data_IF_868955481704
#
_entry.id   IF_868955481704
#
_cell.length_a   1.000
_cell.length_b   1.000
_cell.length_c   1.000
_cell.angle_alpha   90.00
_cell.angle_beta   90.00
_cell.angle_gamma   90.00
#
_symmetry.space_group_name_H-M   'P 1'
#
loop_
_entity.id
_entity.type
_entity.pdbx_description
1 polymer ?
#
# COMPACT_ATOMS: atom_id res chain seq x y z
N UNK A 1 -12.78 -21.45 17.46
CA UNK A 1 -11.45 -21.13 17.43
C UNK A 1 -11.46 -19.93 18.35
N UNK A 2 -9.95 -19.66 19.25
CA UNK A 2 -10.26 -18.48 19.84
C UNK A 2 -9.61 -17.54 18.95
N UNK A 3 -9.78 -16.14 19.34
CA UNK A 3 -8.72 -15.09 18.53
C UNK A 3 -7.57 -15.16 18.69
N UNK A 4 -6.42 -15.30 18.02
CA UNK A 4 -5.28 -15.17 18.49
C UNK A 4 -5.11 -13.00 18.66
N UNK A 5 -3.62 -12.61 19.33
CA UNK A 5 -3.49 -11.43 19.29
C UNK A 5 -2.92 -11.04 17.66
N UNK A 6 -2.92 -9.74 17.65
CA UNK A 6 -2.64 -9.37 16.20
C UNK A 6 -1.04 -9.17 15.90
N UNK A 7 0.10 -9.82 17.47
CA UNK A 7 1.30 -10.04 16.69
C UNK A 7 1.84 -11.17 16.53
N UNK A 8 0.66 -11.76 16.55
CA UNK A 8 0.85 -13.49 15.65
C UNK A 8 1.45 -12.89 14.29
N UNK A 9 0.71 -12.08 13.32
CA UNK A 9 1.48 -11.36 12.34
C UNK A 9 2.90 -10.80 12.22
N UNK A 10 3.25 -11.15 13.39
CA UNK A 10 4.55 -9.75 13.00
C UNK A 10 5.93 -10.62 12.16
N UNK A 11 5.74 -11.80 12.05
CA UNK A 11 6.43 -12.58 11.21
C UNK A 11 5.94 -12.37 9.54
N UNK A 12 5.17 -12.69 9.77
CA UNK A 12 4.14 -12.39 8.07
C UNK A 12 4.52 -11.24 7.73
N UNK A 13 4.24 -9.84 8.28
CA UNK A 13 4.62 -8.41 8.16
C UNK A 13 5.81 -8.21 7.75
N UNK A 14 6.38 -9.00 8.75
CA UNK A 14 8.14 -8.70 8.17
C UNK A 14 8.80 -8.74 6.83
N UNK A 15 8.08 -9.88 6.28
CA UNK A 15 8.36 -10.56 5.16
C UNK A 15 7.85 -9.62 3.74
N UNK A 16 6.68 -8.95 4.22
CA UNK A 16 6.23 -8.39 2.93
C UNK A 16 7.08 -6.77 3.30
N UNK A 17 7.52 -6.29 3.78
CA UNK A 17 8.22 -5.20 4.06
C UNK A 17 9.83 -5.53 3.52
N UNK A 18 9.78 -6.60 3.44
CA UNK A 18 11.10 -6.76 2.47
C UNK A 18 11.53 -6.77 1.12
N UNK A 19 9.88 -6.78 0.50
CA UNK A 19 10.22 -6.79 -1.01
C UNK A 19 9.70 -5.51 -1.71
N UNK A 20 10.14 -4.77 -2.66
CA UNK A 20 9.46 -3.64 -3.81
C UNK A 20 8.33 -3.54 -3.37
N UNK A 21 7.62 -2.44 -2.87
CA UNK A 21 6.23 -2.40 -2.75
C UNK A 21 5.83 -1.97 -3.82
N UNK A 22 6.84 -1.56 -4.27
CA UNK A 22 6.31 -0.72 -5.87
C UNK A 22 5.88 -1.59 -7.18
N UNK A 23 6.04 -3.04 -6.80
CA UNK A 23 5.79 -4.14 -7.66
C UNK A 23 4.05 -5.00 -7.20
N UNK A 24 3.68 -4.34 -5.95
CA UNK A 24 2.70 -4.68 -5.27
C UNK A 24 1.52 -4.26 -6.11
N UNK A 25 0.14 -4.90 -6.43
CA UNK A 25 -0.50 -4.97 -7.22
C UNK A 25 -1.85 -4.07 -6.41
N UNK A 26 -2.24 -3.00 -6.39
CA UNK A 26 -3.47 -2.51 -5.98
C UNK A 26 -5.05 -3.08 -6.29
N UNK A 27 -5.93 -2.83 -5.89
CA UNK A 27 -7.42 -2.48 -6.86
C UNK A 27 -8.05 -1.62 -6.52
N UNK A 28 -8.01 -0.48 -6.66
CA UNK A 28 -8.80 1.16 -6.92
C UNK A 28 -10.06 0.67 -6.03
N UNK A 29 -10.82 1.41 -4.84
CA UNK A 29 -11.65 1.42 -4.18
C UNK A 29 -12.71 2.24 -5.37
N UNK A 30 -12.79 3.35 -5.79
CA UNK A 30 -13.20 4.24 -6.84
C UNK A 30 -13.89 2.85 -7.51
N UNK A 31 -12.94 2.54 -8.58
CA UNK A 31 -13.74 2.24 -9.98
C UNK A 31 -12.87 0.16 -10.47
N UNK A 32 -12.38 0.12 -9.24
CA UNK A 32 -12.14 -1.73 -9.10
C UNK A 32 -10.96 -2.05 -9.98
N UNK A 33 -10.43 -0.70 -10.81
CA UNK A 33 -9.16 -1.16 -11.66
C UNK A 33 -7.52 -2.06 -10.73
N UNK A 34 -7.66 -2.63 -11.35
CA UNK A 34 -6.23 -2.83 -10.62
C UNK A 34 -4.61 -3.56 -11.68
N UNK A 35 -3.55 -2.95 -10.36
CA UNK A 35 -2.60 -2.96 -11.29
C UNK A 35 -1.09 -2.69 -10.16
N UNK A 36 -0.03 -2.62 -10.63
CA UNK A 36 0.99 -2.35 -9.64
C UNK A 36 0.83 -1.39 -9.13
N UNK A 37 1.57 -0.45 -8.13
CA UNK A 37 1.52 0.35 -7.29
C UNK A 37 1.94 1.14 -8.06
N UNK A 38 3.21 1.12 -8.90
CA UNK A 38 4.59 1.91 -9.55
C UNK A 38 3.72 2.48 -11.05
N UNK A 39 2.27 2.33 -11.19
CA UNK A 39 1.59 2.49 -12.42
C UNK A 39 0.60 3.97 -11.46
N UNK A 40 0.92 4.31 -10.21
CA UNK A 40 -0.52 5.16 -9.85
C UNK A 40 0.22 6.78 -10.23
N UNK A 41 -0.18 7.79 -10.61
CA UNK A 41 -0.09 8.90 -10.70
C UNK A 41 0.43 9.37 -9.28
N UNK A 42 1.56 10.27 -8.76
CA UNK A 42 2.05 10.57 -7.93
C UNK A 42 2.02 12.02 -7.91
N UNK A 43 1.67 12.89 -7.04
CA UNK A 43 1.21 13.98 -6.24
C UNK A 43 1.93 14.16 -4.85
N UNK A 44 2.87 15.00 -4.94
CA UNK A 44 3.22 15.87 -3.94
C UNK A 44 4.71 16.13 -3.75
N UNK A 45 5.36 16.39 -2.45
CA UNK A 45 6.77 16.84 -2.77
C UNK A 45 7.30 16.75 -1.06
N UNK A 46 8.52 16.36 -0.62
CA UNK A 46 8.90 16.36 0.83
C UNK A 46 7.95 15.43 1.66
N UNK A 47 7.35 15.94 2.48
CA UNK A 47 6.89 15.12 3.74
C UNK A 47 5.72 14.57 3.41
N UNK A 48 4.94 14.11 2.24
CA UNK A 48 4.00 13.72 2.08
C UNK A 48 3.44 13.36 0.40
N UNK A 49 2.83 12.35 0.12
CA UNK A 49 3.10 12.30 -1.21
C UNK A 49 1.11 11.97 -1.37
N UNK A 50 0.92 11.44 -2.44
CA UNK A 50 -0.56 11.13 -3.03
C UNK A 50 -0.56 10.27 -3.81
N UNK A 51 -0.95 9.42 -3.91
CA UNK A 51 -0.79 8.68 -5.54
C UNK A 51 -2.30 8.15 -5.58
N UNK A 52 -2.92 8.35 -6.64
CA UNK A 52 -4.06 8.48 -7.65
C UNK A 52 -4.51 7.41 -8.65
N UNK A 53 -5.25 6.80 -8.94
CA UNK A 53 -5.86 5.85 -10.21
C UNK A 53 -5.37 6.72 -11.28
N UNK A 54 -4.74 6.02 -12.27
CA UNK A 54 -4.51 6.68 -13.22
C UNK A 54 -6.27 6.66 -14.05
N UNK A 55 -6.75 5.67 -14.01
CA UNK A 55 -8.02 5.38 -14.46
C UNK A 55 -9.25 6.56 -14.15
N UNK A 56 -9.73 6.45 -12.82
CA UNK A 56 -10.52 7.29 -11.90
C UNK A 56 -10.26 8.86 -11.70
N UNK A 57 -8.85 8.98 -11.25
CA UNK A 57 -8.20 10.08 -10.49
C UNK A 57 -8.62 9.81 -8.80
N UNK A 58 -9.09 8.78 -8.41
CA UNK A 58 -9.45 8.69 -7.09
C UNK A 58 -8.00 8.22 -6.08
N UNK A 59 -7.76 8.55 -5.21
CA UNK A 59 -6.94 8.35 -4.27
C UNK A 59 -6.46 6.82 -3.82
N UNK A 60 -5.80 6.43 -4.17
CA UNK A 60 -5.46 4.80 -3.92
C UNK A 60 -4.48 4.85 -2.48
N UNK A 61 -3.16 5.74 -2.29
CA UNK A 61 -3.01 6.00 -1.32
C UNK A 61 -2.46 7.18 -0.63
N UNK A 62 -1.98 7.51 0.35
CA UNK A 62 -1.28 8.42 0.91
C UNK A 62 -0.49 8.06 1.83
N UNK A 63 0.48 8.63 1.62
CA UNK A 63 2.37 8.24 2.23
C UNK A 63 2.37 9.82 3.44
N UNK A 64 3.12 9.79 4.27
CA UNK A 64 3.37 10.96 4.99
C UNK A 64 4.52 10.57 6.07
N UNK A 65 5.42 11.22 6.09
CA UNK A 65 6.68 11.03 6.23
C UNK A 65 6.31 12.27 7.89
N UNK A 66 6.26 12.02 8.73
CA UNK A 66 7.05 12.65 10.07
C UNK A 66 8.36 12.11 11.12
N UNK A 67 8.47 13.02 11.72
CA UNK A 67 10.06 12.63 12.33
C UNK A 67 10.04 11.43 12.92
N UNK A 68 9.42 10.82 13.31
CA UNK A 68 9.82 9.44 13.94
C UNK A 68 8.59 8.59 13.64
N UNK A 69 7.79 8.78 12.89
CA UNK A 69 6.54 7.97 11.79
C UNK A 69 6.59 8.40 10.68
N UNK A 70 6.07 7.04 9.72
CA UNK A 70 5.64 7.02 8.86
C UNK A 70 3.93 6.48 8.73
N UNK A 71 3.42 7.34 8.23
CA UNK A 71 1.78 7.39 7.48
C UNK A 71 1.25 6.71 6.42
N UNK A 72 0.91 5.61 6.35
CA UNK A 72 0.73 5.14 5.10
C UNK A 72 -1.05 4.46 5.30
N UNK A 73 -1.77 5.31 4.44
CA UNK A 73 -3.41 5.42 4.23
C UNK A 73 -3.41 4.87 2.83
N UNK A 74 -4.60 3.10 3.26
CA UNK A 74 -4.78 2.71 1.79
C UNK A 74 -6.32 2.23 2.20
N UNK A 75 -6.75 3.25 2.68
CA UNK A 75 -8.72 3.39 2.07
C UNK A 75 -8.85 3.53 0.77
N UNK A 76 -7.93 4.24 0.04
CA UNK A 76 -8.21 4.41 -1.45
C UNK A 76 -8.35 2.82 -2.42
N UNK A 77 -7.90 1.57 -1.71
CA UNK A 77 -6.84 0.08 -1.81
C UNK A 77 -7.77 -0.84 -1.59
N UNK A 78 -8.68 -1.42 -2.15
CA UNK A 78 -9.39 -2.57 -1.48
C UNK A 78 -8.65 -3.76 -1.65
N UNK A 79 -7.68 -3.69 -1.67
CA UNK A 79 -6.78 -5.01 -1.33
C UNK A 79 -4.81 -4.66 -2.30
N UNK A 80 -3.87 -4.92 -1.51
CA UNK A 80 -3.02 -4.57 -1.88
C UNK A 80 -2.44 -6.08 -2.08
N UNK A 81 -1.95 -6.52 -2.78
CA UNK A 81 -1.26 -8.04 -2.97
C UNK A 81 0.11 -7.88 -3.41
N UNK A 82 0.95 -8.35 -2.75
CA UNK A 82 2.28 -7.75 -2.73
C UNK A 82 3.32 -9.50 -2.59
N UNK A 83 4.33 -9.25 -3.80
CA UNK A 83 5.03 -10.59 -4.30
C UNK A 83 5.71 -10.98 -2.77
N UNK A 84 5.76 -12.63 -2.50
CA UNK A 84 6.76 -13.06 -1.31
C UNK A 84 7.92 -12.72 -2.04
N UNK A 85 9.38 -12.92 -0.67
CA UNK A 85 10.57 -12.65 -1.24
C UNK A 85 11.17 -14.17 -1.61
N UNK A 86 11.34 -14.41 -2.65
CA UNK A 86 11.75 -15.94 -3.03
C UNK A 86 11.39 -16.68 -4.29
N UNK A 87 9.99 -16.11 -4.74
CA UNK A 87 9.09 -17.06 -5.26
C UNK A 87 9.97 -16.43 -6.74
#
# INVERSE_FOLDING_TARGET
MNPLDGNALAGDLRELFAVDVTVARYTCAGCGHADAVATLLLWGHGMGQVARCPHCSDVVLRMVHAPDRVFLDLRGSVRLELPLAGS
#
